data_IF_152921581650
#
_entry.id   IF_152921581650
#
_cell.length_a   1.000
_cell.length_b   1.000
_cell.length_c   1.000
_cell.angle_alpha   90.00
_cell.angle_beta   90.00
_cell.angle_gamma   90.00
#
_symmetry.space_group_name_H-M   'P 1'
#
loop_
_entity.id
_entity.type
_entity.pdbx_description
1 polymer ?
#
# COMPACT_ATOMS: atom_id res chain seq x y z
N UNK A 1 -25.16 -11.00 8.67
CA UNK A 1 -25.10 -10.58 7.50
C UNK A 1 -23.62 -9.80 7.23
N UNK A 2 -23.07 -9.03 8.14
CA UNK A 2 -22.38 -7.84 8.35
C UNK A 2 -20.93 -8.20 8.08
N UNK A 3 -20.33 -9.40 8.30
CA UNK A 3 -19.32 -10.04 8.68
C UNK A 3 -18.57 -10.13 7.13
N UNK A 4 -19.24 -10.66 6.31
CA UNK A 4 -18.78 -11.17 4.80
C UNK A 4 -18.56 -10.05 4.01
N UNK A 5 -19.21 -8.65 4.05
CA UNK A 5 -19.11 -7.74 3.14
C UNK A 5 -17.77 -6.96 4.25
N UNK A 6 -17.53 -6.61 5.49
CA UNK A 6 -17.09 -6.12 6.02
C UNK A 6 -15.07 -6.75 5.47
N UNK A 7 -15.01 -8.13 5.63
CA UNK A 7 -14.07 -8.78 4.82
C UNK A 7 -13.44 -8.69 3.81
N UNK A 8 -15.27 -8.60 2.80
CA UNK A 8 -14.32 -8.27 1.59
C UNK A 8 -14.10 -7.05 1.15
N UNK A 9 -14.53 -6.03 2.17
CA UNK A 9 -14.10 -4.43 1.76
C UNK A 9 -12.53 -4.37 2.25
N UNK A 10 -12.18 -5.14 3.24
CA UNK A 10 -10.90 -4.95 3.26
C UNK A 10 -10.03 -6.17 2.57
N UNK A 11 -10.45 -6.71 1.86
CA UNK A 11 -9.57 -7.95 0.88
C UNK A 11 -9.57 -7.53 -0.57
N UNK A 12 -10.54 -6.62 -0.72
CA UNK A 12 -10.94 -6.41 -2.58
C UNK A 12 -9.61 -5.76 -2.76
N UNK A 13 -8.87 -4.56 -2.03
CA UNK A 13 -7.60 -4.04 -2.85
C UNK A 13 -6.53 -4.92 -3.09
N UNK A 14 -6.50 -5.95 -1.81
CA UNK A 14 -5.28 -7.25 -2.43
C UNK A 14 -5.59 -7.54 -2.87
N UNK A 15 -7.04 -8.13 -3.77
CA UNK A 15 -7.56 -9.36 -4.67
C UNK A 15 -7.04 -8.29 -5.88
N UNK A 16 -7.93 -7.51 -6.16
CA UNK A 16 -7.36 -6.17 -7.29
C UNK A 16 -5.93 -5.93 -7.25
N UNK A 17 -5.22 -5.58 -6.63
CA UNK A 17 -3.62 -5.01 -6.86
C UNK A 17 -3.16 -6.31 -7.84
N UNK A 18 -3.23 -7.67 -6.97
CA UNK A 18 -2.66 -8.53 -7.24
C UNK A 18 -3.06 -9.44 -8.84
N UNK A 19 -4.37 -9.26 -9.26
CA UNK A 19 -4.56 -9.44 -10.71
C UNK A 19 -3.78 -8.58 -11.24
N UNK A 20 -3.84 -6.93 -11.20
CA UNK A 20 -2.95 -6.21 -11.91
C UNK A 20 -1.39 -6.16 -11.58
N UNK A 21 -0.77 -7.24 -10.86
CA UNK A 21 1.02 -7.56 -10.70
C UNK A 21 0.89 -8.15 -12.96
N UNK A 22 -0.16 -8.90 -13.21
CA UNK A 22 -0.03 -9.24 -14.44
C UNK A 22 -0.09 -8.31 -15.35
N UNK A 23 -0.17 -6.71 -15.02
CA UNK A 23 -0.97 -5.95 -16.28
C UNK A 23 0.88 -4.94 -16.53
N UNK A 24 1.43 -5.10 -17.37
CA UNK A 24 2.44 -3.87 -17.53
C UNK A 24 2.58 -2.47 -17.31
N UNK A 25 1.98 -2.27 -16.35
CA UNK A 25 2.00 -0.76 -16.21
C UNK A 25 3.17 -0.08 -16.01
N UNK A 26 4.14 -0.18 -16.47
CA UNK A 26 5.32 0.29 -16.56
C UNK A 26 5.28 0.60 -17.97
N UNK A 27 4.70 -0.32 -19.03
CA UNK A 27 4.91 0.32 -20.37
C UNK A 27 3.34 0.79 -20.65
N UNK A 28 2.18 1.09 -20.23
CA UNK A 28 1.70 1.65 -20.37
C UNK A 28 1.87 3.02 -20.09
N UNK A 29 2.28 3.43 -19.02
CA UNK A 29 2.58 4.46 -18.04
C UNK A 29 4.24 5.26 -18.73
N UNK A 30 5.02 4.74 -19.65
CA UNK A 30 6.01 4.83 -19.89
C UNK A 30 6.09 5.63 -21.77
N UNK A 31 6.43 6.69 -22.29
CA UNK A 31 6.90 6.81 -23.19
C UNK A 31 7.39 5.88 -24.28
N UNK A 32 8.13 4.96 -23.94
CA UNK A 32 8.97 4.59 -23.76
C UNK A 32 9.01 2.91 -24.17
N UNK A 33 9.53 1.88 -24.51
CA UNK A 33 9.20 0.58 -24.30
C UNK A 33 10.17 -0.35 -23.09
N UNK A 34 9.41 -0.44 -22.14
CA UNK A 34 9.94 -0.89 -21.20
C UNK A 34 10.14 -2.17 -20.96
N UNK A 35 11.20 -2.89 -20.81
CA UNK A 35 11.21 -4.34 -20.84
C UNK A 35 10.90 -5.05 -19.91
N UNK A 36 9.68 -5.83 -19.92
CA UNK A 36 9.10 -6.06 -18.93
C UNK A 36 9.61 -7.08 -17.89
N UNK A 37 10.13 -7.71 -18.47
CA UNK A 37 11.19 -9.23 -18.01
C UNK A 37 12.48 -8.85 -17.23
N UNK A 38 13.06 -7.31 -17.59
CA UNK A 38 14.31 -7.00 -17.23
C UNK A 38 14.68 -6.38 -15.44
N UNK A 39 13.22 -6.37 -14.99
CA UNK A 39 13.23 -5.86 -13.68
C UNK A 39 12.24 -6.38 -12.74
N UNK A 40 12.75 -7.65 -11.88
CA UNK A 40 11.41 -8.57 -11.03
C UNK A 40 11.09 -7.59 -10.91
N UNK A 41 11.17 -6.22 -10.02
CA UNK A 41 10.62 -5.48 -8.60
C UNK A 41 9.71 -4.85 -9.77
N UNK A 42 9.23 -4.94 -10.90
CA UNK A 42 8.00 -4.23 -11.45
C UNK A 42 6.90 -5.05 -11.14
N UNK A 43 7.55 -6.23 -10.97
CA UNK A 43 6.01 -7.42 -10.73
C UNK A 43 5.27 -6.64 -9.29
N UNK A 44 5.73 -6.71 -8.34
CA UNK A 44 5.45 -5.96 -6.52
C UNK A 44 4.89 -4.36 -6.99
N UNK A 45 5.93 -3.83 -8.09
CA UNK A 45 5.70 -2.34 -7.78
C UNK A 45 4.32 -2.05 -8.96
N UNK A 46 3.75 -2.98 -9.75
CA UNK A 46 2.48 -2.85 -10.13
C UNK A 46 1.40 -2.99 -8.98
N UNK A 47 1.41 -3.84 -8.25
CA UNK A 47 0.99 -4.50 -7.03
C UNK A 47 0.89 -2.51 -6.00
N UNK A 48 1.70 -2.29 -6.11
CA UNK A 48 2.00 -1.42 -4.81
C UNK A 48 1.45 -0.03 -5.83
N UNK A 49 1.79 0.26 -7.22
CA UNK A 49 0.73 1.33 -7.63
C UNK A 49 -0.27 1.53 -7.78
N UNK A 50 -1.49 0.27 -7.72
CA UNK A 50 -2.68 -0.34 -7.94
C UNK A 50 -3.51 0.54 -6.49
N UNK A 51 -2.74 -0.43 -5.35
CA UNK A 51 -3.28 -0.08 -4.26
C UNK A 51 -2.71 0.95 -3.50
N UNK A 52 -2.43 1.88 -3.95
CA UNK A 52 -1.57 3.57 -3.75
C UNK A 52 -2.99 4.15 -4.22
N UNK A 53 -3.59 3.64 -5.57
CA UNK A 53 -4.25 4.72 -5.96
C UNK A 53 -5.70 4.19 -5.87
N UNK A 54 -6.13 3.20 -5.25
CA UNK A 54 -7.05 2.68 -4.34
C UNK A 54 -7.13 3.52 -2.84
N UNK A 55 -5.83 3.08 -2.19
CA UNK A 55 -5.76 4.36 -0.70
C UNK A 55 -6.17 5.33 -1.01
N UNK A 56 -5.73 6.18 -2.35
CA UNK A 56 -5.93 8.04 -2.58
C UNK A 56 -7.45 7.76 -2.66
N UNK A 57 -8.08 7.19 -3.48
CA UNK A 57 -9.96 7.19 -4.03
C UNK A 57 -10.19 7.01 -2.60
N UNK A 58 -10.14 5.97 -1.88
CA UNK A 58 -10.80 6.15 -0.69
C UNK A 58 -10.51 6.56 0.31
N UNK A 59 -9.59 7.22 0.56
CA UNK A 59 -8.96 8.70 1.55
C UNK A 59 -9.95 9.26 0.62
N UNK A 60 -9.76 9.97 -0.31
CA UNK A 60 -10.57 11.70 -1.12
C UNK A 60 -12.23 11.18 -0.60
N UNK A 61 -12.65 9.71 -0.61
CA UNK A 61 -14.12 9.27 -0.27
C UNK A 61 -14.66 9.04 1.13
N UNK A 62 -12.96 9.42 1.86
CA UNK A 62 -13.66 9.16 3.27
C UNK A 62 -15.04 9.40 4.28
N UNK A 63 -15.16 8.74 4.47
CA UNK A 63 -16.31 9.47 5.67
C UNK A 63 -16.86 8.37 6.52
N UNK A 64 -16.77 8.81 8.35
CA UNK A 64 -16.76 8.15 9.69
C UNK A 64 -18.13 6.85 9.33
N UNK A 65 -19.31 7.58 8.69
CA UNK A 65 -20.49 7.43 8.10
C UNK A 65 -20.38 6.24 6.93
N UNK A 66 -19.43 5.68 6.35
CA UNK A 66 -19.09 5.07 5.60
C UNK A 66 -18.30 3.62 5.89
N UNK A 67 -19.08 3.08 6.25
CA UNK A 67 -17.72 2.06 7.29
C UNK A 67 -17.09 1.32 6.52
N UNK A 68 -17.30 0.58 4.63
CA UNK A 68 -16.91 -0.27 4.12
C UNK A 68 -15.75 0.46 3.21
N UNK A 69 -15.68 1.82 2.56
CA UNK A 69 -15.31 2.78 2.31
C UNK A 69 -13.55 2.67 3.31
N UNK A 70 -14.13 3.13 4.43
CA UNK A 70 -12.98 3.21 5.79
C UNK A 70 -12.10 2.17 5.81
N UNK A 71 -12.96 0.50 6.01
CA UNK A 71 -12.03 -0.76 5.48
C UNK A 71 -11.63 -0.85 4.47
N UNK A 72 -11.85 -0.29 3.39
CA UNK A 72 -11.00 -0.47 1.90
C UNK A 72 -10.04 0.51 2.11
N UNK A 73 -10.13 1.28 2.69
CA UNK A 73 -8.96 2.34 3.06
C UNK A 73 -7.51 1.30 3.81
N UNK A 74 -8.36 0.67 5.05
CA UNK A 74 -7.60 -0.02 5.69
C UNK A 74 -6.84 -0.80 4.90
N UNK A 75 -7.59 -1.60 4.12
CA UNK A 75 -7.07 -2.55 3.16
C UNK A 75 -5.75 -2.40 2.03
N UNK A 76 -6.33 -1.56 1.66
CA UNK A 76 -5.13 -0.21 0.58
C UNK A 76 -4.20 0.16 1.24
N UNK A 77 -3.84 0.11 2.50
CA UNK A 77 -3.21 0.79 3.09
C UNK A 77 -1.94 -0.37 3.79
N UNK A 78 -2.72 -1.38 3.68
CA UNK A 78 -2.05 -2.88 4.45
C UNK A 78 -1.24 -3.31 2.83
N UNK A 79 -2.34 -3.33 1.84
CA UNK A 79 -1.48 -4.33 0.68
C UNK A 79 -0.43 -3.32 -0.03
N UNK A 80 -0.72 -2.13 0.08
CA UNK A 80 0.08 -1.17 -0.30
C UNK A 80 1.72 -0.95 0.17
N UNK A 81 1.51 -1.19 1.26
CA UNK A 81 3.19 -1.59 2.23
C UNK A 81 3.33 -2.58 2.21
N UNK A 82 2.65 -4.05 2.13
CA UNK A 82 2.95 -5.16 1.26
C UNK A 82 3.68 -5.01 0.34
N UNK A 83 3.19 -4.72 -0.84
CA UNK A 83 3.93 -4.64 -2.27
C UNK A 83 4.85 -3.43 -1.99
N UNK A 84 5.12 -2.43 -1.73
CA UNK A 84 6.45 -1.55 -1.58
C UNK A 84 6.99 -2.03 -1.13
N UNK A 85 7.39 -3.04 0.41
CA UNK A 85 8.51 -3.78 0.76
C UNK A 85 9.14 -5.11 0.40
N UNK A 86 8.05 -5.49 -0.32
CA UNK A 86 8.35 -6.63 -1.36
C UNK A 86 9.12 -6.07 -2.97
N UNK A 87 8.54 -4.68 -3.36
CA UNK A 87 9.52 -4.53 -4.09
C UNK A 87 10.56 -4.06 -4.12
N UNK A 88 10.64 -3.31 -2.64
CA UNK A 88 12.18 -3.08 -2.31
C UNK A 88 12.65 -4.18 -1.52
N UNK A 89 12.63 -5.47 -1.15
CA UNK A 89 13.61 -6.27 -1.01
C UNK A 89 13.65 -7.22 -2.10
N UNK A 90 12.90 -7.01 -3.22
CA UNK A 90 13.31 -7.54 -4.54
C UNK A 90 14.58 -6.34 -5.44
N UNK A 91 14.19 -5.29 -5.21
CA UNK A 91 15.59 -4.65 -5.47
C UNK A 91 16.82 -4.57 -4.17
N UNK A 92 16.68 -5.10 -3.02
CA UNK A 92 17.80 -5.39 -2.13
C UNK A 92 18.95 -6.41 -2.89
N UNK A 93 17.81 -7.87 -3.51
CA UNK A 93 18.81 -8.71 -3.84
C UNK A 93 19.97 -8.18 -5.08
N UNK A 94 19.60 -6.72 -5.54
CA UNK A 94 20.77 -6.44 -6.40
C UNK A 94 21.65 -5.46 -5.98
N UNK A 95 21.09 -4.57 -5.44
CA UNK A 95 21.38 -2.86 -4.76
C UNK A 95 21.31 -2.99 -2.76
N UNK A 96 22.33 -2.51 -1.92
CA UNK A 96 21.77 -2.62 -0.54
C UNK A 96 20.56 -1.39 -0.48
N UNK A 97 20.18 -1.76 0.18
CA UNK A 97 18.32 -1.04 0.96
C UNK A 97 18.58 -1.05 2.05
N UNK A 98 18.87 0.53 3.01
CA UNK A 98 18.85 0.55 4.19
C UNK A 98 17.75 1.41 4.25
N UNK A 99 17.03 1.00 5.14
CA UNK A 99 15.43 1.70 5.61
C UNK A 99 15.95 2.33 6.88
N UNK A 100 15.38 3.76 7.11
CA UNK A 100 15.49 4.40 7.84
C UNK A 100 14.19 4.77 8.51
N UNK A 101 13.70 5.62 9.53
CA UNK A 101 12.27 6.10 10.16
C UNK A 101 11.99 7.19 8.81
N UNK A 102 10.98 6.91 8.49
CA UNK A 102 10.61 7.56 7.49
C UNK A 102 10.80 7.81 6.08
N UNK A 103 11.74 7.49 5.74
CA UNK A 103 12.72 7.15 4.59
C UNK A 103 13.89 5.60 4.09
N UNK A 104 14.28 5.86 3.07
CA UNK A 104 15.11 4.79 2.39
C UNK A 104 16.02 4.70 1.39
N UNK A 105 17.01 4.34 1.35
CA UNK A 105 18.73 4.57 0.53
C UNK A 105 18.17 3.27 -0.36
N UNK A 106 18.62 3.51 -1.86
CA UNK A 106 19.46 2.12 -2.48
C UNK A 106 20.67 2.12 -3.44
N UNK A 107 21.32 1.53 -2.64
CA UNK A 107 22.65 1.87 -3.23
C UNK A 107 23.93 2.94 -2.47
N UNK A 108 24.74 3.01 -2.95
CA UNK A 108 26.10 3.57 -2.06
C UNK A 108 25.84 5.45 -2.21
N UNK A 109 25.40 5.78 -3.22
CA UNK A 109 25.34 7.16 -3.53
C UNK A 109 23.90 7.79 -3.90
N UNK A 110 22.42 6.72 -3.33
CA UNK A 110 21.41 7.20 -3.39
C UNK A 110 20.72 8.67 -2.92
N UNK A 111 19.68 9.32 -3.60
CA UNK A 111 19.44 10.35 -2.85
C UNK A 111 18.22 9.45 -2.05
N UNK A 112 17.84 10.58 -0.98
CA UNK A 112 17.02 10.14 0.25
C UNK A 112 15.50 9.86 -0.07
N UNK A 113 15.13 9.12 -0.31
CA UNK A 113 13.81 8.72 -0.67
C UNK A 113 12.80 8.51 0.37
N UNK A 114 11.70 9.35 0.15
CA UNK A 114 10.59 9.38 0.97
C UNK A 114 10.04 7.76 1.68
N UNK A 115 9.88 6.82 2.53
CA UNK A 115 9.44 5.87 2.83
C UNK A 115 7.59 5.96 2.78
N UNK A 116 7.28 6.07 1.68
CA UNK A 116 5.39 5.91 1.43
C UNK A 116 5.11 4.83 2.01
N UNK A 117 5.52 3.28 2.56
CA UNK A 117 5.66 2.34 3.34
C UNK A 117 5.46 2.56 4.52
N UNK A 118 5.66 3.51 4.83
CA UNK A 118 5.82 3.59 6.70
C UNK A 118 4.37 5.07 6.28
N UNK A 119 4.66 6.30 5.74
CA UNK A 119 3.57 7.06 5.56
C UNK A 119 2.46 6.55 5.50
N UNK A 120 2.21 6.02 4.52
CA UNK A 120 0.96 5.94 4.36
C UNK A 120 -0.14 4.83 5.25
N UNK A 121 0.79 3.67 6.11
CA UNK A 121 -0.08 3.41 6.74
C UNK A 121 -0.02 4.12 7.91
N UNK A 122 1.07 4.82 8.48
CA UNK A 122 0.71 6.35 9.47
C UNK A 122 -0.70 7.02 9.42
N UNK A 123 -0.61 7.68 7.89
CA UNK A 123 -1.65 7.98 7.67
C UNK A 123 -2.82 7.87 7.90
N UNK A 124 -3.20 6.34 8.17
CA UNK A 124 -4.42 5.77 8.00
C UNK A 124 -4.75 5.60 9.04
N UNK A 125 -3.52 5.16 10.35
CA UNK A 125 -3.43 4.76 11.51
C UNK A 125 -4.00 6.22 12.19
N UNK A 126 -3.96 7.62 11.58
CA UNK A 126 -4.41 8.41 12.33
C UNK A 126 -5.75 9.10 11.41
N UNK A 127 -6.08 8.58 10.66
CA UNK A 127 -7.76 8.02 10.69
C UNK A 127 -8.19 7.58 11.28
N UNK A 128 -7.89 6.59 12.23
CA UNK A 128 -8.31 5.35 12.60
C UNK A 128 -7.98 5.22 14.42
N UNK A 129 -7.85 7.30 14.63
CA UNK A 129 -7.21 7.06 15.93
C UNK A 129 -8.50 7.45 16.68
N UNK A 130 -9.66 6.90 16.66
CA UNK A 130 -10.50 7.15 17.46
C UNK A 130 -10.92 5.66 17.93
N UNK A 131 -11.21 4.84 16.92
CA UNK A 131 -10.85 3.14 17.25
C UNK A 131 -9.95 2.76 18.01
N UNK A 132 -8.89 3.16 16.92
CA UNK A 132 -7.30 2.85 18.24
C UNK A 132 -7.20 3.31 19.46
N UNK A 133 -8.02 4.49 19.93
CA UNK A 133 -7.92 5.22 21.42
C UNK A 133 -8.85 4.38 22.49
N UNK A 134 -10.47 3.21 21.37
CA UNK A 134 -11.03 2.89 22.05
C UNK A 134 -10.43 1.45 22.64
N UNK A 135 -9.67 0.79 21.49
CA UNK A 135 -8.85 -0.52 21.98
C UNK A 135 -7.98 -0.24 22.51
N UNK A 136 -7.22 0.48 22.90
CA UNK A 136 -6.12 1.25 23.61
C UNK A 136 -6.44 1.00 25.13
N UNK A 137 -7.46 1.70 25.55
CA UNK A 137 -8.34 2.10 26.88
C UNK A 137 -8.91 1.16 27.39
N UNK A 138 -9.02 -0.37 26.47
CA UNK A 138 -10.12 -1.60 27.12
C UNK A 138 -11.38 -1.57 26.91
N UNK A 139 -11.87 -0.13 26.49
CA UNK A 139 -13.37 -0.26 26.11
C UNK A 139 -13.68 -1.05 24.50
N UNK A 140 -14.03 -1.97 24.29
CA UNK A 140 -14.83 -2.77 23.67
C UNK A 140 -16.13 -2.11 23.61
N UNK A 141 -16.20 -1.50 22.14
CA UNK A 141 -17.18 -0.11 22.20
C UNK A 141 -18.56 -1.41 21.71
N UNK A 142 -19.71 -0.43 22.03
CA UNK A 142 -21.03 -1.40 21.90
C UNK A 142 -21.09 -2.40 20.73
#
# INVERSE_FOLDING_TARGET
>A
MRSSTSFLAIVTPAVVSTIFVAVPLESLLSAYPVPVFAFSWYIPWRGAVVSLIFWLVAGALYSEKRYYIKLSFLGSAVTFATYHYLTLYLVSLRAPVRLLPLFYLVGSNSPLFLDLGQVVPMLTALAFRRELRQVLRGRRGP
#
